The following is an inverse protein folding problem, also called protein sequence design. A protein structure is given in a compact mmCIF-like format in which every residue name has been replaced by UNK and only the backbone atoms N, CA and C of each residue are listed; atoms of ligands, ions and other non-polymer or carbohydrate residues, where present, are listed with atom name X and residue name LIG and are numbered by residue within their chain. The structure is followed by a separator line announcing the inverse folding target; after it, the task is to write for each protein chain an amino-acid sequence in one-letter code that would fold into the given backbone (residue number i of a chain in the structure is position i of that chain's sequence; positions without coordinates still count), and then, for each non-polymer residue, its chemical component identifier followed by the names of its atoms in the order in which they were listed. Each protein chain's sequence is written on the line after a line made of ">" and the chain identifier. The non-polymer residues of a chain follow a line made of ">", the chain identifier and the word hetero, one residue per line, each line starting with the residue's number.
data_IF_882961671322
#
_entry.id   IF_882961671322
#
_cell.length_a   1.000
_cell.length_b   1.000
_cell.length_c   1.000
_cell.angle_alpha   90.00
_cell.angle_beta   90.00
_cell.angle_gamma   90.00
#
_symmetry.space_group_name_H-M   'P 1'
#
loop_
_entity.id
_entity.type
_entity.pdbx_description
1 polymer ?
#
# COMPACT_ATOMS: atom_id res chain seq x y z
N UNK A 1 -8.98 11.77 -2.58
CA UNK A 1 -8.96 12.59 -3.63
C UNK A 1 -9.35 11.55 -4.80
N UNK A 2 -9.34 12.21 -6.12
CA UNK A 2 -9.53 11.39 -7.17
C UNK A 2 -8.30 10.31 -7.53
N UNK A 3 -8.57 9.19 -7.93
CA UNK A 3 -8.16 7.83 -8.33
C UNK A 3 -6.60 8.80 -9.39
N UNK A 4 -5.33 8.20 -9.44
CA UNK A 4 -4.37 8.53 -10.38
C UNK A 4 -5.00 8.77 -11.87
N UNK A 5 -4.73 9.50 -12.89
CA UNK A 5 -5.33 9.67 -14.13
C UNK A 5 -5.16 8.02 -14.49
N UNK A 6 -3.71 7.42 -14.73
CA UNK A 6 -3.40 6.22 -15.21
C UNK A 6 -4.27 5.37 -15.02
N UNK A 7 -4.79 5.47 -13.61
CA UNK A 7 -5.83 4.55 -13.32
C UNK A 7 -7.17 4.34 -13.84
N UNK A 8 -7.77 5.78 -14.16
CA UNK A 8 -8.99 6.45 -15.00
C UNK A 8 -8.94 5.95 -16.23
N UNK A 9 -7.32 5.73 -16.78
CA UNK A 9 -7.55 5.41 -18.02
C UNK A 9 -7.46 4.30 -18.57
N UNK A 10 -6.93 3.21 -17.38
CA UNK A 10 -6.80 2.33 -17.59
C UNK A 10 -8.11 1.04 -17.45
N UNK A 11 -8.87 1.84 -16.45
CA UNK A 11 -10.86 1.41 -16.07
C UNK A 11 -10.99 1.76 -17.22
N UNK A 12 -11.25 2.69 -17.95
CA UNK A 12 -11.96 2.86 -19.23
C UNK A 12 -11.29 2.12 -20.43
N UNK A 13 -10.57 1.82 -20.23
CA UNK A 13 -10.16 0.80 -20.95
C UNK A 13 -10.22 -0.46 -21.09
N UNK A 14 -9.87 -1.08 -19.90
CA UNK A 14 -10.04 -2.47 -19.57
C UNK A 14 -11.04 -2.49 -18.62
N UNK A 15 -12.55 -2.39 -18.80
CA UNK A 15 -13.09 -2.33 -17.51
C UNK A 15 -13.28 -3.76 -16.63
N UNK A 16 -13.21 -4.54 -17.79
CA UNK A 16 -13.46 -6.09 -17.26
C UNK A 16 -12.29 -6.42 -16.59
N UNK A 17 -11.22 -6.00 -17.04
CA UNK A 17 -10.41 -6.17 -16.42
C UNK A 17 -10.02 -5.61 -14.87
N UNK A 18 -10.52 -4.28 -14.40
CA UNK A 18 -10.46 -3.43 -13.51
C UNK A 18 -11.37 -4.51 -12.39
N UNK A 19 -12.94 -4.19 -13.21
CA UNK A 19 -13.73 -5.37 -12.76
C UNK A 19 -12.85 -6.43 -11.94
N UNK A 20 -12.64 -7.31 -12.61
CA UNK A 20 -11.86 -8.78 -12.05
C UNK A 20 -10.64 -8.48 -10.94
N UNK A 21 -9.81 -7.26 -11.11
CA UNK A 21 -9.21 -7.12 -10.03
C UNK A 21 -9.75 -6.42 -8.41
N UNK A 22 -10.84 -5.65 -8.80
CA UNK A 22 -11.56 -5.48 -7.66
C UNK A 22 -11.66 -6.32 -6.73
N UNK A 23 -13.16 -7.15 -7.72
CA UNK A 23 -13.17 -8.47 -7.22
C UNK A 23 -12.20 -9.54 -6.34
N UNK A 24 -11.15 -9.61 -6.76
CA UNK A 24 -10.20 -10.07 -5.67
C UNK A 24 -9.84 -9.77 -4.73
N UNK A 25 -9.85 -8.60 -4.92
CA UNK A 25 -9.10 -7.50 -4.00
C UNK A 25 -10.07 -7.75 -3.13
N UNK A 26 -11.59 -7.66 -3.13
CA UNK A 26 -12.34 -7.56 -1.94
C UNK A 26 -12.69 -9.34 -0.96
N UNK A 27 -12.61 -9.82 -2.59
CA UNK A 27 -12.37 -11.64 -1.79
C UNK A 27 -11.04 -11.85 -0.91
N UNK A 28 -9.96 -11.24 -0.85
CA UNK A 28 -8.83 -11.54 -0.03
C UNK A 28 -9.05 -10.78 1.27
N UNK A 29 -9.97 -9.51 1.08
CA UNK A 29 -10.13 -8.85 2.43
C UNK A 29 -11.07 -9.52 3.33
N UNK A 30 -12.11 -10.41 2.75
CA UNK A 30 -13.24 -10.86 3.06
C UNK A 30 -12.73 -12.51 3.76
N UNK A 31 -11.85 -13.03 3.20
CA UNK A 31 -11.06 -14.22 3.63
C UNK A 31 -10.31 -14.62 4.91
N UNK A 32 -9.94 -13.38 5.66
CA UNK A 32 -9.18 -13.36 6.57
C UNK A 32 -9.02 -12.99 7.89
N UNK A 33 -8.71 -13.48 8.75
CA UNK A 33 -8.97 -12.96 10.20
C UNK A 33 -8.23 -11.82 10.43
N UNK A 34 -7.68 -11.45 9.93
CA UNK A 34 -6.86 -10.47 9.84
C UNK A 34 -7.35 -8.90 9.97
N UNK A 35 -7.21 -7.90 11.28
CA UNK A 35 -7.44 -6.37 11.36
C UNK A 35 -7.22 -5.57 9.72
N UNK A 36 -8.40 -5.29 8.88
CA UNK A 36 -7.85 -4.07 8.30
C UNK A 36 -6.24 -3.16 8.39
N UNK A 37 -6.28 -2.58 9.56
CA UNK A 37 -4.98 -2.06 9.72
C UNK A 37 -3.74 -2.59 9.51
N UNK A 38 -3.63 -4.13 10.17
CA UNK A 38 -2.79 -5.15 10.25
C UNK A 38 -2.31 -5.79 8.70
N UNK A 39 -3.68 -6.12 7.93
CA UNK A 39 -3.56 -6.34 6.65
C UNK A 39 -2.90 -5.07 5.84
N UNK A 40 -3.15 -3.50 5.63
CA UNK A 40 -2.46 -2.84 4.98
C UNK A 40 -0.96 -3.05 5.41
N UNK A 41 -0.52 -2.95 6.61
CA UNK A 41 0.51 -2.91 6.97
C UNK A 41 1.31 -3.78 6.65
N UNK A 42 0.65 -4.87 6.55
CA UNK A 42 1.55 -6.27 5.96
C UNK A 42 2.06 -5.68 4.31
N UNK A 43 1.03 -5.14 3.31
CA UNK A 43 0.79 -4.95 2.18
C UNK A 43 2.09 -4.03 2.10
N UNK A 44 2.05 -2.94 2.74
CA UNK A 44 2.62 -1.52 2.75
C UNK A 44 4.44 -2.39 2.70
N UNK A 45 4.15 -3.52 3.65
CA UNK A 45 5.82 -3.78 3.75
C UNK A 45 6.26 -4.51 2.58
N UNK A 46 5.25 -5.20 1.92
CA UNK A 46 5.72 -6.06 0.64
C UNK A 46 5.36 -5.11 -0.47
N UNK A 47 5.10 -3.61 -0.34
CA UNK A 47 5.26 -2.65 -1.44
C UNK A 47 6.73 -2.49 -1.35
N UNK A 48 7.05 -2.10 -0.27
CA UNK A 48 8.33 -1.33 0.34
C UNK A 48 9.28 -2.32 0.01
N UNK A 49 9.26 -3.65 -0.29
CA UNK A 49 10.33 -4.61 -0.45
C UNK A 49 10.05 -5.13 -1.97
N UNK A 50 9.35 -4.55 -2.86
CA UNK A 50 9.48 -4.61 -4.35
C UNK A 50 9.85 -3.27 -4.68
N UNK A 51 9.89 -2.49 -3.89
CA UNK A 51 10.52 -0.88 -4.18
C UNK A 51 9.12 -0.46 -4.88
N UNK A 52 7.53 -0.77 -4.45
CA UNK A 52 7.04 0.09 -5.07
C UNK A 52 6.30 1.05 -4.95
N UNK A 53 6.81 2.49 -4.86
CA UNK A 53 6.29 3.75 -4.49
C UNK A 53 4.78 3.65 -4.68
N UNK A 54 4.29 3.70 -5.83
CA UNK A 54 2.56 4.17 -6.26
C UNK A 54 1.64 3.25 -5.19
N UNK A 55 2.49 2.01 -5.00
CA UNK A 55 1.52 0.77 -3.98
C UNK A 55 1.91 1.03 -2.64
N UNK A 56 3.33 2.03 -2.15
CA UNK A 56 3.23 1.99 -0.81
C UNK A 56 2.48 3.68 -0.14
N UNK A 57 2.97 4.82 -1.08
CA UNK A 57 1.24 5.80 -1.28
C UNK A 57 0.23 5.16 -0.97
N UNK A 58 -0.16 4.18 -2.07
CA UNK A 58 -1.61 3.47 -1.70
C UNK A 58 -1.96 2.63 -0.54
N UNK A 59 -0.79 2.03 0.24
CA UNK A 59 -1.05 1.08 1.51
C UNK A 59 -0.52 1.47 2.47
N UNK A 60 0.37 2.76 2.85
CA UNK A 60 0.14 3.77 3.93
C UNK A 60 -1.29 4.79 3.90
N UNK A 61 -1.72 5.49 2.81
CA UNK A 61 -2.81 6.12 3.32
C UNK A 61 -4.55 4.70 3.84
N UNK A 62 -4.11 3.74 2.92
CA UNK A 62 -5.10 2.95 3.86
C UNK A 62 -4.78 2.47 4.67
N UNK A 63 -3.59 1.99 5.56
CA UNK A 63 -3.42 1.92 6.70
C UNK A 63 -3.59 2.97 7.54
N UNK A 64 -3.08 4.17 7.43
CA UNK A 64 -4.23 5.44 8.12
C UNK A 64 -5.87 5.33 8.40
N UNK A 65 -6.24 5.15 7.05
CA UNK A 65 -7.71 5.41 7.38
C UNK A 65 -8.32 4.12 7.92
N UNK A 66 -7.46 2.91 7.84
CA UNK A 66 -8.09 1.77 8.83
C UNK A 66 -7.45 2.15 10.38
N UNK A 67 -6.96 2.70 10.65
CA UNK A 67 -6.49 3.45 12.43
C UNK A 67 -5.10 3.61 12.46
N UNK A 68 -4.47 2.75 11.47
CA UNK A 68 -3.11 3.20 12.11
C UNK A 68 -2.67 4.60 12.22
N UNK A 69 -1.16 4.58 12.88
CA UNK A 69 -0.86 5.85 13.49
C UNK A 69 0.47 5.93 12.14
N UNK A 70 0.85 7.16 12.28
CA UNK A 70 2.22 7.70 11.21
C UNK A 70 3.35 6.72 11.51
N UNK A 71 3.12 6.70 13.42
CA UNK A 71 4.28 5.93 13.98
C UNK A 71 4.73 4.45 13.64
N UNK A 72 3.28 3.78 13.42
CA UNK A 72 2.93 2.53 13.21
C UNK A 72 3.31 1.89 11.59
N UNK A 73 2.92 3.12 10.88
CA UNK A 73 3.38 3.07 10.05
C UNK A 73 5.14 3.07 9.59
N UNK A 74 5.70 3.86 10.14
CA UNK A 74 6.89 4.57 9.90
C UNK A 74 7.79 3.04 10.70
N UNK A 75 6.75 2.70 12.04
CA UNK A 75 7.73 1.73 12.64
C UNK A 75 7.67 0.09 11.59
N UNK A 76 6.75 -0.23 10.57
CA UNK A 76 6.58 -0.96 10.25
C UNK A 76 7.65 -1.44 9.00
N UNK A 77 7.69 0.08 8.58
CA UNK A 77 9.23 0.01 7.17
C UNK A 77 10.61 -0.30 8.11
N UNK A 78 10.69 0.49 9.34
CA UNK A 78 11.89 0.60 9.76
C UNK A 78 12.35 -1.07 10.31
N UNK A 79 11.04 -1.78 10.54
CA UNK A 79 11.48 -3.31 10.90
C UNK A 79 12.11 -4.11 9.37
N UNK A 80 11.74 -4.16 7.99
CA UNK A 80 11.84 -4.29 7.16
C UNK A 80 13.61 -4.37 7.05
N UNK A 81 14.50 -3.35 7.93
CA UNK A 81 15.97 -2.96 7.80
C UNK A 81 16.87 -4.44 7.87
N UNK A 82 16.77 -5.16 8.38
CA UNK A 82 17.02 -6.80 7.89
C UNK A 82 17.11 -7.25 7.43
N UNK A 83 16.09 -7.38 6.68
CA UNK A 83 15.91 -8.19 5.58
C UNK A 83 15.42 -7.67 3.93
N UNK A 84 15.52 -6.32 3.77
CA UNK A 84 15.49 -5.52 2.69
C UNK A 84 16.65 -3.99 2.63
N UNK A 85 17.25 -4.33 3.79
CA UNK A 85 18.83 -3.59 3.56
C UNK A 85 17.87 -1.84 4.06
N UNK A 86 19.07 -0.80 4.55
CA UNK A 86 18.72 0.74 4.40
C UNK A 86 18.73 1.38 3.52
N UNK A 87 18.73 1.06 2.49
CA UNK A 87 18.58 1.97 1.60
C UNK A 87 16.86 1.78 1.22
N UNK A 88 16.26 0.47 0.85
CA UNK A 88 15.38 0.22 0.81
C UNK A 88 14.09 1.03 2.03
N UNK A 89 14.47 0.84 2.70
CA UNK A 89 13.94 1.02 3.95
C UNK A 89 13.47 2.96 4.25
N UNK A 90 15.10 3.41 3.98
CA UNK A 90 15.35 4.38 3.76
C UNK A 90 13.93 5.53 2.53
N UNK A 91 14.11 4.46 1.08
CA UNK A 91 13.29 5.11 -0.07
C UNK A 91 11.50 4.85 0.79
N UNK A 92 11.48 4.22 1.22
CA UNK A 92 10.19 3.51 1.77
C UNK A 92 9.31 4.72 2.66
N UNK A 93 10.33 5.02 3.71
CA UNK A 93 9.93 6.07 4.39
C UNK A 93 9.79 7.60 3.87
N UNK A 94 11.17 8.23 2.62
CA UNK A 94 10.62 9.18 2.51
C UNK A 94 9.14 9.13 1.09
N UNK A 95 8.83 7.92 0.62
CA UNK A 95 7.81 7.97 -0.20
C UNK A 95 6.30 8.05 0.79
N UNK A 96 6.44 7.52 2.36
CA UNK A 96 5.36 8.08 2.74
C UNK A 96 5.00 9.34 3.20
N UNK A 97 6.07 9.80 3.18
CA UNK A 97 6.37 11.16 3.97
C UNK A 97 5.92 12.06 2.71
N UNK A 98 5.74 11.57 1.93
CA UNK A 98 6.00 12.92 0.39
C UNK A 98 4.40 13.14 0.56
N UNK A 99 3.81 14.52 0.68
CA UNK A 99 3.16 15.09 0.46
C UNK A 99 2.20 14.66 -1.02
N UNK A 100 2.29 14.00 -1.76
CA UNK A 100 1.51 13.72 -2.94
C UNK A 100 0.90 11.75 -2.30
N UNK A 101 1.75 11.33 -1.75
CA UNK A 101 1.19 9.91 -0.94
C UNK A 101 -0.21 9.87 -0.70
#
# INVERSE_FOLDING_TARGET
>A
MAKPKHFQRLAKRYPDYIAAVQKLGAAVKDAGPLEPKVAELIQLAAAAAVQSEGSVHSHARRALKAGATVDEINHALLLLTSTIGFPAVAAALSWVDDPSA
#
